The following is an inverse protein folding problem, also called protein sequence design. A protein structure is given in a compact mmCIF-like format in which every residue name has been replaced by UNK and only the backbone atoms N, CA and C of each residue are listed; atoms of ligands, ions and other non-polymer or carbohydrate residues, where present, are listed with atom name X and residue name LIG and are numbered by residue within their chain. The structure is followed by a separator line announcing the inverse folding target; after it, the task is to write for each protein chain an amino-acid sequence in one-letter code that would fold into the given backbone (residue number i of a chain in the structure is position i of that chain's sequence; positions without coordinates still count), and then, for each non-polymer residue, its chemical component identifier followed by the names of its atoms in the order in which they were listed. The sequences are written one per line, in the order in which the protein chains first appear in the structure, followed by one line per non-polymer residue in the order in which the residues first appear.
data_IF_567307295222
#
_entry.id   IF_567307295222
#
_cell.length_a   1.000
_cell.length_b   1.000
_cell.length_c   1.000
_cell.angle_alpha   90.00
_cell.angle_beta   90.00
_cell.angle_gamma   90.00
#
_symmetry.space_group_name_H-M   'P 1'
#
loop_
_entity.id
_entity.type
_entity.pdbx_description
1 polymer ?
#
# COMPACT_ATOMS: atom_id res chain seq x y z
N UNK A 1 -3.63 10.56 -17.23
CA UNK A 1 -3.82 10.11 -16.63
C UNK A 1 -2.98 10.37 -15.28
N UNK A 2 -2.68 10.88 -14.27
CA UNK A 2 -1.88 11.14 -13.55
C UNK A 2 -1.62 9.59 -12.46
N UNK A 3 -0.28 9.34 -12.01
CA UNK A 3 0.17 8.06 -11.48
C UNK A 3 -0.04 8.61 -10.18
N UNK A 4 0.02 7.78 -9.01
CA UNK A 4 0.47 7.54 -7.62
C UNK A 4 0.71 6.86 -6.54
N UNK A 5 1.59 7.24 -5.97
CA UNK A 5 2.02 5.79 -5.29
C UNK A 5 1.16 5.66 -4.44
N UNK A 6 0.50 4.37 -3.64
CA UNK A 6 -0.27 4.36 -2.48
C UNK A 6 0.57 3.29 -1.53
N UNK A 7 0.71 3.81 -0.24
CA UNK A 7 1.30 3.55 0.51
C UNK A 7 0.45 2.76 1.18
N UNK A 8 0.63 1.28 2.17
CA UNK A 8 -0.56 0.64 2.79
C UNK A 8 0.51 0.49 4.17
N UNK A 9 -0.26 1.17 5.23
CA UNK A 9 0.68 1.75 6.42
C UNK A 9 0.18 0.67 7.44
N UNK A 10 0.19 0.47 8.37
CA UNK A 10 -0.17 -0.53 9.26
C UNK A 10 1.16 -0.38 10.91
N UNK A 11 0.52 -0.53 12.02
CA UNK A 11 1.01 -0.85 13.34
C UNK A 11 1.90 -2.19 13.45
N UNK A 12 1.36 -3.54 12.62
CA UNK A 12 2.36 -4.80 12.80
C UNK A 12 2.91 -4.93 11.26
N UNK A 13 4.33 -4.71 11.67
CA UNK A 13 4.94 -4.95 10.17
C UNK A 13 4.56 -5.96 9.39
N UNK A 14 5.26 -5.90 8.14
CA UNK A 14 4.72 -7.23 7.12
C UNK A 14 5.52 -7.80 7.40
N UNK A 15 6.72 -8.51 8.26
CA UNK A 15 6.82 -9.17 8.18
C UNK A 15 6.62 -9.86 9.73
N UNK A 16 6.25 -9.11 10.57
CA UNK A 16 5.42 -10.02 11.66
C UNK A 16 4.21 -10.34 11.40
N UNK A 17 3.60 -9.95 10.70
CA UNK A 17 2.16 -9.96 10.14
C UNK A 17 2.13 -11.64 8.82
N UNK A 18 2.98 -11.54 8.38
CA UNK A 18 3.25 -13.14 7.46
C UNK A 18 4.19 -13.96 8.21
N UNK A 19 4.60 -13.93 9.64
CA UNK A 19 5.24 -14.69 10.35
C UNK A 19 4.08 -15.45 11.30
N UNK A 20 3.40 -14.55 11.39
CA UNK A 20 2.40 -14.74 12.85
C UNK A 20 0.76 -15.13 11.82
N UNK A 21 0.48 -14.78 10.66
CA UNK A 21 -0.29 -15.95 9.71
C UNK A 21 -0.32 -17.30 9.51
N UNK A 22 -1.49 -17.83 9.48
CA UNK A 22 -1.43 -19.12 9.24
C UNK A 22 -1.27 -19.47 7.68
N UNK A 23 -1.03 -20.76 7.13
CA UNK A 23 -1.02 -20.79 5.79
C UNK A 23 -2.56 -20.30 4.68
N UNK A 24 -3.38 -20.71 5.47
CA UNK A 24 -4.93 -20.24 5.17
C UNK A 24 -5.45 -18.55 5.36
N UNK A 25 -4.64 -18.26 6.30
CA UNK A 25 -5.04 -16.74 6.45
C UNK A 25 -4.46 -16.10 5.25
N UNK A 26 -2.97 -16.36 4.90
CA UNK A 26 -1.91 -15.79 3.56
C UNK A 26 -3.24 -15.85 2.75
N UNK A 27 -3.49 -16.96 1.89
CA UNK A 27 -4.46 -17.62 0.92
C UNK A 27 -5.35 -17.03 1.07
N UNK A 28 -6.23 -16.30 1.73
CA UNK A 28 -7.33 -15.30 1.71
C UNK A 28 -7.27 -13.76 1.82
N UNK A 29 -5.94 -13.60 2.38
CA UNK A 29 -5.89 -12.17 2.32
C UNK A 29 -4.83 -11.90 0.75
N UNK A 30 -4.52 -13.04 -0.01
CA UNK A 30 -4.01 -12.78 -1.27
C UNK A 30 -4.88 -12.97 -2.27
N UNK A 31 -6.34 -13.62 -1.85
CA UNK A 31 -7.08 -14.35 -2.79
C UNK A 31 -8.38 -12.48 -2.55
N UNK A 32 -8.35 -11.62 -1.71
CA UNK A 32 -8.75 -10.68 -1.30
C UNK A 32 -7.84 -9.64 -2.11
N UNK A 33 -7.07 -9.92 -1.94
CA UNK A 33 -6.00 -8.87 -2.74
C UNK A 33 -6.47 -8.75 -4.33
N UNK A 34 -6.41 -9.89 -4.66
CA UNK A 34 -6.17 -10.40 -6.26
C UNK A 34 -7.66 -10.07 -6.71
N UNK A 35 -9.02 -9.98 -5.66
CA UNK A 35 -10.42 -9.67 -6.02
C UNK A 35 -10.30 -8.47 -6.49
N UNK A 36 -9.01 -7.40 -5.57
CA UNK A 36 -9.46 -6.04 -5.52
C UNK A 36 -8.92 -5.50 -6.87
N UNK A 37 -7.83 -6.47 -7.17
CA UNK A 37 -7.33 -5.83 -8.19
C UNK A 37 -7.64 -6.15 -9.59
N UNK A 38 -8.43 -7.52 -9.24
CA UNK A 38 -9.41 -7.17 -10.18
C UNK A 38 -10.34 -6.26 -10.78
N UNK A 39 -11.02 -5.61 -9.98
CA UNK A 39 -12.20 -4.88 -9.80
C UNK A 39 -11.14 -3.29 -10.12
N UNK A 40 -10.05 -3.17 -9.80
CA UNK A 40 -9.18 -1.98 -9.90
C UNK A 40 -8.68 -1.84 -11.69
N UNK A 41 -8.20 -3.15 -12.34
CA UNK A 41 -7.93 -3.03 -13.96
C UNK A 41 -7.20 -2.33 -14.11
N UNK A 42 -7.31 -1.37 -15.38
CA UNK A 42 -6.59 -0.51 -15.86
C UNK A 42 -5.77 0.41 -14.95
N UNK A 43 -6.65 0.75 -13.97
CA UNK A 43 -5.72 1.59 -12.63
C UNK A 43 -4.81 0.64 -12.50
N UNK A 44 -4.39 0.19 -12.25
CA UNK A 44 -3.13 -0.52 -11.26
C UNK A 44 -1.70 -0.48 -12.55
N UNK A 45 -1.06 0.54 -12.37
CA UNK A 45 0.34 0.50 -12.92
C UNK A 45 1.21 -0.79 -12.31
N UNK A 46 1.73 -0.57 -10.91
CA UNK A 46 2.23 -2.09 -10.27
C UNK A 46 1.53 -2.25 -9.20
N UNK A 47 1.02 -3.60 -9.27
CA UNK A 47 0.14 -3.90 -8.30
C UNK A 47 1.33 -3.62 -6.45
N UNK A 48 2.29 -4.17 -6.69
CA UNK A 48 3.40 -3.63 -5.72
C UNK A 48 3.53 -5.13 -4.86
N UNK A 49 4.19 -4.95 -3.96
CA UNK A 49 5.00 -6.14 -3.26
C UNK A 49 4.92 -5.66 -1.57
N UNK A 50 4.65 -6.83 -0.60
CA UNK A 50 4.95 -6.30 0.94
C UNK A 50 6.50 -5.54 1.29
N UNK A 51 6.52 -4.09 1.93
CA UNK A 51 7.76 -3.69 2.18
C UNK A 51 7.72 -3.86 4.05
N UNK A 52 9.32 -4.01 4.09
CA UNK A 52 9.67 -3.98 5.41
C UNK A 52 10.52 -2.80 5.76
N UNK A 53 10.43 -2.48 6.76
CA UNK A 53 11.68 -1.75 6.90
C UNK A 53 13.17 -2.06 7.31
N UNK A 54 13.83 -1.37 6.51
CA UNK A 54 15.10 -1.59 6.61
C UNK A 54 16.15 -0.93 7.67
N UNK A 55 16.67 -0.01 7.30
CA UNK A 55 17.45 1.36 8.24
C UNK A 55 16.08 2.64 7.63
N UNK A 56 17.01 3.62 8.25
CA UNK A 56 16.34 5.11 8.55
C UNK A 56 17.57 5.65 8.58
N UNK A 57 17.67 7.05 7.93
CA UNK A 57 19.17 7.98 7.55
C UNK A 57 18.09 9.42 7.77
N UNK A 58 19.38 10.32 8.09
CA UNK A 58 19.15 11.47 8.68
C UNK A 58 19.13 12.14 9.69
N UNK A 59 19.32 13.02 10.22
CA UNK A 59 19.25 13.66 11.45
C UNK A 59 17.27 13.52 12.15
N UNK A 60 17.24 13.54 13.22
CA UNK A 60 15.95 13.39 13.94
C UNK A 60 15.39 11.89 13.42
N UNK A 61 16.12 10.80 13.18
CA UNK A 61 16.04 9.48 12.66
C UNK A 61 15.63 8.68 13.81
N UNK A 62 14.65 8.27 14.23
CA UNK A 62 14.46 7.47 15.20
C UNK A 62 14.46 5.31 14.73
N UNK A 63 13.88 4.98 15.59
CA UNK A 63 14.30 3.67 15.66
C UNK A 63 12.67 3.25 14.57
N UNK A 64 12.69 2.64 13.59
CA UNK A 64 11.52 2.22 13.19
C UNK A 64 10.26 1.35 13.63
N UNK A 65 9.37 1.78 13.69
CA UNK A 65 8.64 0.79 14.25
C UNK A 65 6.77 2.15 14.19
N UNK A 66 5.78 1.04 14.76
CA UNK A 66 4.57 1.82 15.26
C UNK A 66 3.85 1.80 13.63
N UNK A 67 3.31 2.94 13.01
CA UNK A 67 2.85 3.39 12.12
C UNK A 67 3.72 2.76 11.08
N UNK A 68 3.78 2.05 10.53
CA UNK A 68 5.82 1.68 9.36
C UNK A 68 4.26 1.31 8.06
N UNK A 69 5.14 1.85 7.04
CA UNK A 69 4.62 1.58 5.73
C UNK A 69 4.79 -0.27 5.42
N UNK A 70 3.90 -0.55 5.35
CA UNK A 70 3.80 -2.57 5.31
C UNK A 70 3.72 -3.10 3.47
N UNK A 71 3.08 -1.87 2.64
CA UNK A 71 3.40 -2.60 0.98
C UNK A 71 3.13 -1.26 0.33
N UNK A 72 3.18 -1.08 -0.99
CA UNK A 72 3.04 0.06 -1.86
C UNK A 72 2.20 -0.86 -2.93
N UNK A 73 1.42 0.20 -4.11
CA UNK A 73 1.50 0.11 -5.21
C UNK A 73 1.40 1.39 -6.26
N UNK A 74 1.35 1.49 -7.39
CA UNK A 74 1.45 2.14 -8.42
C UNK A 74 0.10 2.20 -9.19
N UNK A 75 -0.74 3.33 -8.78
CA UNK A 75 -1.95 3.24 -9.74
C UNK A 75 -2.22 4.70 -10.41
N UNK A 76 -3.20 4.79 -11.23
CA UNK A 76 -3.60 5.50 -12.02
C UNK A 76 -5.11 5.93 -12.07
N UNK A 77 -5.32 7.36 -12.39
CA UNK A 77 -6.43 7.79 -12.36
C UNK A 77 -6.65 9.14 -13.38
N UNK A 78 -7.78 9.38 -13.28
CA UNK A 78 -7.96 11.18 -13.41
C UNK A 78 -8.15 11.87 -12.84
N UNK A 79 -8.75 11.71 -11.55
CA UNK A 79 -8.83 12.40 -10.71
C UNK A 79 -8.37 11.56 -9.34
N UNK A 80 -8.11 12.24 -8.30
CA UNK A 80 -7.74 12.00 -7.30
C UNK A 80 -9.21 11.61 -6.20
N UNK A 81 -10.32 11.74 -6.39
CA UNK A 81 -11.83 12.00 -5.86
C UNK A 81 -12.24 10.25 -6.40
N UNK A 82 -11.52 9.82 -7.85
CA UNK A 82 -11.95 8.47 -8.32
C UNK A 82 -10.95 7.33 -8.09
N UNK A 83 -9.71 7.93 -7.91
CA UNK A 83 -8.68 7.19 -6.82
C UNK A 83 -9.13 7.06 -5.39
N UNK A 84 -9.89 7.90 -4.53
CA UNK A 84 -9.90 7.46 -3.30
C UNK A 84 -11.55 6.54 -3.50
N UNK A 85 -11.50 6.12 -3.96
CA UNK A 85 -13.20 6.02 -4.06
C UNK A 85 -13.12 4.18 -4.41
N UNK A 86 -11.89 3.89 -5.33
CA UNK A 86 -11.14 2.52 -5.56
C UNK A 86 -10.45 2.15 -4.73
N UNK A 87 -9.30 3.18 -3.73
CA UNK A 87 -8.46 3.06 -2.64
C UNK A 87 -9.29 2.36 -1.22
N UNK A 88 -10.56 3.01 -1.35
CA UNK A 88 -11.66 2.70 0.22
C UNK A 88 -11.59 0.95 -0.04
N UNK A 89 -12.05 0.68 -1.04
CA UNK A 89 -12.87 -1.11 -1.26
C UNK A 89 -11.77 -1.58 -0.50
N UNK A 90 -9.62 -1.18 -1.19
CA UNK A 90 -9.38 -2.12 -0.78
C UNK A 90 -8.80 -2.73 0.72
N UNK A 91 -8.59 -4.63 0.49
CA UNK A 91 -8.87 -4.98 1.61
C UNK A 91 -8.22 -4.57 3.31
N UNK A 92 -6.99 -3.83 2.45
CA UNK A 92 -6.28 -3.46 3.70
C UNK A 92 -6.74 -2.18 4.79
N UNK A 93 -7.43 -1.75 3.89
CA UNK A 93 -7.91 -0.22 4.40
C UNK A 93 -9.48 -0.54 5.46
N UNK A 94 -9.95 -1.94 5.37
CA UNK A 94 -10.84 -2.81 6.35
C UNK A 94 -10.38 -3.43 7.33
N UNK A 95 -9.06 -3.23 7.84
CA UNK A 95 -8.59 -4.24 8.57
C UNK A 95 -8.28 -2.46 9.83
N UNK A 96 -8.94 -2.61 11.14
CA UNK A 96 -8.75 -1.79 12.06
C UNK A 96 -7.36 -1.40 12.67
N UNK A 97 -7.04 0.09 12.80
CA UNK A 97 -5.13 0.30 12.99
C UNK A 97 -4.56 0.30 11.81
N UNK A 98 -5.14 0.09 10.61
CA UNK A 98 -4.05 0.17 9.20
C UNK A 98 -4.77 1.45 8.72
N UNK A 99 -3.49 1.80 7.14
CA UNK A 99 -4.47 2.82 6.92
C UNK A 99 -3.53 3.19 5.48
N UNK A 100 -4.30 3.47 4.48
CA UNK A 100 -3.71 4.11 3.27
C UNK A 100 -3.50 5.48 2.95
N UNK A 101 -1.53 5.56 2.41
CA UNK A 101 -1.48 7.28 1.80
C UNK A 101 -1.50 6.79 0.51
N UNK A 102 -1.92 8.48 -0.22
CA UNK A 102 -2.05 8.26 -1.28
C UNK A 102 -1.13 9.42 -1.56
N UNK A 103 -0.25 9.68 -2.97
CA UNK A 103 1.24 10.31 -3.34
C UNK A 103 0.99 10.37 -4.65
N UNK A 104 0.78 11.63 -4.88
CA UNK A 104 1.11 11.80 -6.57
C UNK A 104 2.38 11.68 -6.92
N UNK A 105 2.88 10.94 -8.12
CA UNK A 105 3.82 11.06 -8.35
C UNK A 105 4.17 12.42 -9.37
N UNK A 106 4.82 13.11 -9.17
CA UNK A 106 5.25 14.28 -10.01
C UNK A 106 6.28 14.22 -10.86
N UNK A 107 6.19 14.81 -12.22
CA UNK A 107 7.48 14.75 -12.68
C UNK A 107 8.86 15.43 -12.71
N UNK A 108 9.95 15.05 -12.42
CA UNK A 108 11.06 16.24 -12.13
C UNK A 108 11.23 16.79 -13.45
N UNK A 109 11.38 18.50 -13.25
CA UNK A 109 11.52 19.62 -13.79
C UNK A 109 12.53 18.69 -15.61
N UNK A 110 12.34 19.46 -16.45
CA UNK A 110 13.31 18.90 -17.23
C UNK A 110 13.19 17.46 -17.97
N UNK A 111 12.78 16.45 -17.53
CA UNK A 111 12.06 15.07 -17.75
C UNK A 111 10.76 15.42 -18.58
#
# INVERSE_FOLDING_TARGET
MAKFMVLYRSSVSARDQMANATPEQLQAGMDAWMAWAGKAGDAIVDLGTPLAAATRLGSGSSAVGGDDISGYSILQSDSVEALVSLVEEHPHHHVPGNSIEVLEILAMPGT
#
